data_IF_723208221541
#
_entry.id   IF_723208221541
#
_cell.length_a   1.000
_cell.length_b   1.000
_cell.length_c   1.000
_cell.angle_alpha   90.00
_cell.angle_beta   90.00
_cell.angle_gamma   90.00
#
_symmetry.space_group_name_H-M   'P 1'
#
loop_
_entity.id
_entity.type
_entity.pdbx_description
1 polymer ?
#
# COMPACT_ATOMS: atom_id res chain seq x y z
N UNK A 1 -15.67 4.11 -1.66
CA UNK A 1 -14.82 4.95 -1.62
C UNK A 1 -13.44 4.47 -1.91
N UNK A 2 -13.35 5.52 -3.47
CA UNK A 2 -12.30 4.44 -4.36
C UNK A 2 -10.50 4.69 -3.69
N UNK A 3 -10.28 3.42 -3.53
CA UNK A 3 -8.91 3.47 -1.99
C UNK A 3 -7.59 3.13 -3.07
N UNK A 4 -6.41 3.01 -2.71
CA UNK A 4 -5.60 2.45 -3.57
C UNK A 4 -5.82 1.05 -3.63
N UNK A 5 -6.36 -0.01 -2.46
CA UNK A 5 -6.43 -0.93 -2.89
C UNK A 5 -7.53 -1.58 -3.44
N UNK A 6 -8.15 -0.72 -4.35
CA UNK A 6 -9.51 -1.39 -5.84
C UNK A 6 -8.85 -1.56 -6.58
N UNK A 7 -7.65 -1.07 -6.97
CA UNK A 7 -6.49 -1.75 -7.78
C UNK A 7 -6.19 -2.56 -8.03
N UNK A 8 -5.71 -3.56 -6.64
CA UNK A 8 -5.88 -4.88 -6.31
C UNK A 8 -6.77 -5.75 -6.78
N UNK A 9 -8.38 -5.30 -7.16
CA UNK A 9 -9.11 -6.09 -7.99
C UNK A 9 -8.79 -5.97 -9.22
N UNK A 10 -7.64 -4.95 -10.31
CA UNK A 10 -7.41 -5.32 -11.62
C UNK A 10 -7.59 -6.84 -12.33
N UNK A 11 -7.89 -7.01 -13.43
CA UNK A 11 -8.02 -8.36 -13.70
C UNK A 11 -7.17 -8.68 -14.75
N UNK A 12 -6.77 -7.27 -14.94
CA UNK A 12 -5.52 -7.56 -15.57
C UNK A 12 -3.87 -7.28 -15.43
N UNK A 13 -2.83 -7.25 -16.11
CA UNK A 13 -1.28 -7.11 -15.74
C UNK A 13 -1.30 -5.74 -15.01
N UNK A 14 -0.72 -6.00 -13.82
CA UNK A 14 -0.98 -4.57 -12.37
C UNK A 14 0.75 -4.80 -12.64
N UNK A 15 1.27 -3.69 -12.40
CA UNK A 15 3.01 -3.61 -11.91
C UNK A 15 2.67 -2.21 -10.68
N UNK A 16 3.23 -2.81 -9.63
CA UNK A 16 3.33 -2.14 -8.76
C UNK A 16 4.74 -1.43 -7.86
N UNK A 17 5.23 0.02 -8.48
CA UNK A 17 6.27 0.50 -8.08
C UNK A 17 6.26 1.68 -7.07
N UNK A 18 7.09 1.74 -5.86
CA UNK A 18 7.07 2.10 -4.60
C UNK A 18 7.96 3.60 -4.73
N UNK A 19 7.33 4.45 -4.71
CA UNK A 19 8.11 5.79 -4.48
C UNK A 19 9.59 5.45 -4.24
N UNK A 20 9.28 4.88 -2.44
CA UNK A 20 11.05 4.65 -2.38
C UNK A 20 11.48 3.75 -2.92
N UNK A 21 11.02 2.94 -4.11
CA UNK A 21 12.14 1.86 -4.75
C UNK A 21 13.00 2.99 -5.82
N UNK A 22 11.93 3.69 -6.20
CA UNK A 22 12.00 4.43 -7.14
C UNK A 22 13.50 5.44 -6.63
N UNK A 23 13.21 6.22 -5.58
CA UNK A 23 14.36 7.15 -4.79
C UNK A 23 16.15 6.42 -4.89
N UNK A 24 15.45 4.62 -4.51
CA UNK A 24 16.70 3.92 -3.85
C UNK A 24 17.84 3.39 -5.42
N UNK A 25 16.75 3.13 -6.07
CA UNK A 25 16.94 1.97 -7.78
C UNK A 25 16.18 2.46 -9.07
N UNK A 26 16.46 4.11 -9.09
CA UNK A 26 15.59 4.26 -9.92
C UNK A 26 15.88 3.32 -11.33
N UNK A 27 16.81 3.28 -12.09
CA UNK A 27 17.81 2.57 -13.29
C UNK A 27 16.95 1.05 -12.85
N UNK A 28 17.02 0.47 -11.90
CA UNK A 28 16.02 -0.47 -11.58
C UNK A 28 14.86 -0.58 -11.86
N UNK A 29 14.20 0.59 -11.27
CA UNK A 29 12.57 0.08 -11.10
C UNK A 29 12.42 0.96 -12.86
N UNK A 30 13.13 1.59 -13.20
CA UNK A 30 12.83 1.78 -14.90
C UNK A 30 13.06 0.83 -15.94
N UNK A 31 14.51 -0.30 -16.08
CA UNK A 31 13.98 -1.53 -16.59
C UNK A 31 12.99 -2.39 -16.49
N UNK A 32 12.54 -2.66 -14.95
CA UNK A 32 11.05 -3.03 -14.43
C UNK A 32 9.78 -3.12 -14.94
N UNK A 33 10.01 -1.21 -14.85
CA UNK A 33 8.85 -0.77 -15.67
C UNK A 33 8.52 -1.00 -17.44
N UNK A 34 10.00 -1.04 -18.11
CA UNK A 34 10.44 -1.03 -19.74
C UNK A 34 9.60 -2.45 -20.18
N UNK A 35 10.22 -3.28 -19.01
CA UNK A 35 9.75 -4.98 -19.49
C UNK A 35 8.50 -5.43 -19.38
N UNK A 36 7.43 -4.56 -18.30
CA UNK A 36 6.30 -4.56 -18.18
C UNK A 36 5.59 -4.18 -19.11
N UNK A 37 5.79 -3.04 -19.78
CA UNK A 37 5.17 -2.51 -20.88
C UNK A 37 5.92 -3.01 -21.86
N UNK A 38 6.46 -4.15 -22.14
CA UNK A 38 6.95 -4.62 -23.53
C UNK A 38 7.70 -3.41 -24.76
N UNK A 39 7.76 -2.85 -23.71
CA UNK A 39 8.92 -1.17 -24.54
C UNK A 39 10.10 -1.43 -24.53
N UNK A 40 11.02 -1.00 -25.52
CA UNK A 40 12.16 -1.36 -26.30
C UNK A 40 12.38 0.39 -26.41
N UNK A 41 13.73 0.52 -25.70
CA UNK A 41 14.14 2.33 -25.81
C UNK A 41 15.72 2.13 -26.17
N UNK A 42 15.93 2.93 -26.80
CA UNK A 42 17.73 3.08 -26.96
C UNK A 42 18.40 3.46 -25.48
N UNK A 43 19.69 2.93 -25.42
CA UNK A 43 20.42 3.20 -24.33
C UNK A 43 20.63 4.69 -23.89
N UNK A 44 20.45 5.42 -24.87
CA UNK A 44 21.23 6.47 -25.13
C UNK A 44 20.10 7.28 -24.06
N UNK A 45 18.83 7.55 -24.69
CA UNK A 45 17.28 8.01 -23.69
C UNK A 45 17.40 7.11 -22.69
N UNK A 46 17.56 5.99 -22.04
CA UNK A 46 17.61 5.64 -20.72
C UNK A 46 18.07 6.42 -19.95
N UNK A 47 20.10 6.81 -20.60
CA UNK A 47 21.29 7.32 -20.09
C UNK A 47 20.93 8.62 -19.68
N UNK A 48 19.78 9.46 -20.73
CA UNK A 48 19.50 10.88 -20.43
C UNK A 48 17.95 10.92 -19.11
N UNK A 49 17.49 9.61 -19.30
CA UNK A 49 16.31 9.88 -18.02
C UNK A 49 17.26 9.44 -16.73
N UNK A 50 18.13 8.87 -16.46
CA UNK A 50 18.71 8.48 -15.44
C UNK A 50 20.09 9.61 -15.12
N UNK A 51 20.62 10.36 -16.09
CA UNK A 51 21.36 11.62 -15.82
C UNK A 51 20.46 12.85 -15.36
N UNK A 52 19.56 13.18 -15.95
CA UNK A 52 18.52 14.46 -15.26
C UNK A 52 17.38 14.46 -14.72
N UNK A 53 17.81 12.93 -13.73
CA UNK A 53 16.51 13.05 -13.00
C UNK A 53 16.53 14.08 -11.97
N UNK A 54 15.93 14.83 -11.92
CA UNK A 54 15.49 15.64 -10.92
C UNK A 54 15.16 14.99 -9.33
N UNK A 55 15.38 15.13 -9.08
CA UNK A 55 15.79 15.05 -7.38
C UNK A 55 14.91 15.18 -6.47
N UNK A 56 14.00 16.51 -6.44
CA UNK A 56 13.16 17.11 -6.09
C UNK A 56 11.76 17.37 -6.57
N UNK A 57 10.96 16.63 -6.80
CA UNK A 57 9.58 16.39 -7.14
C UNK A 57 8.91 16.60 -5.61
N UNK A 58 9.48 16.82 -4.82
CA UNK A 58 9.02 16.99 -2.91
C UNK A 58 9.21 18.54 -3.31
N UNK A 59 8.07 18.90 -2.42
CA UNK A 59 7.90 20.27 -1.74
C UNK A 59 8.74 20.20 -0.93
N UNK A 60 9.86 21.17 -0.46
CA UNK A 60 11.16 21.12 0.65
C UNK A 60 9.88 20.62 1.92
N UNK A 61 10.44 20.02 2.10
CA UNK A 61 9.98 19.65 3.55
C UNK A 61 10.43 20.63 4.65
N UNK A 62 8.96 21.72 5.02
CA UNK A 62 8.54 22.33 5.65
C UNK A 62 9.18 21.58 6.85
N UNK A 63 10.81 21.85 7.79
CA UNK A 63 10.74 21.07 8.89
C UNK A 63 9.30 21.66 10.25
N UNK A 64 8.38 21.07 10.47
CA UNK A 64 7.65 21.39 11.30
C UNK A 64 8.19 21.55 12.86
N UNK A 65 8.42 22.68 13.46
CA UNK A 65 9.52 22.81 14.77
C UNK A 65 8.22 22.17 15.68
N UNK A 66 7.77 21.50 15.29
CA UNK A 66 6.57 19.99 16.03
C UNK A 66 6.38 19.16 15.44
N UNK A 67 5.69 18.30 16.46
CA UNK A 67 5.10 17.09 15.74
C UNK A 67 3.61 16.98 15.54
N UNK A 68 3.20 16.66 13.84
CA UNK A 68 2.05 17.31 13.80
C UNK A 68 1.09 16.11 14.00
N UNK A 69 1.45 14.72 14.44
CA UNK A 69 0.85 13.59 15.33
C UNK A 69 1.04 13.30 16.95
N UNK A 70 0.20 13.19 17.02
CA UNK A 70 -0.06 12.55 18.61
C UNK A 70 0.31 10.87 18.48
N UNK A 71 0.22 10.31 19.98
CA UNK A 71 0.73 8.76 19.99
C UNK A 71 -0.73 7.87 19.24
N UNK A 72 -1.25 8.52 19.07
CA UNK A 72 -3.20 8.11 19.26
C UNK A 72 -2.95 8.10 17.75
N UNK A 73 -3.27 8.94 16.89
CA UNK A 73 -2.58 9.37 15.24
C UNK A 73 -1.61 8.50 14.52
N UNK A 74 -0.65 8.60 15.15
CA UNK A 74 0.73 7.34 14.90
C UNK A 74 0.19 6.47 14.75
N UNK A 75 -0.64 5.71 15.71
CA UNK A 75 -1.19 3.85 15.63
C UNK A 75 -2.40 3.67 14.53
N UNK A 76 -3.32 4.88 14.81
CA UNK A 76 -3.97 4.52 13.22
C UNK A 76 -3.29 4.80 12.10
N UNK A 77 -2.20 5.74 11.82
CA UNK A 77 -1.68 5.41 10.49
C UNK A 77 -0.85 4.49 10.38
N UNK A 78 -0.25 4.01 11.36
CA UNK A 78 0.32 2.35 11.29
C UNK A 78 -0.39 1.52 11.19
N UNK A 79 -1.34 1.30 11.56
CA UNK A 79 -2.02 0.35 11.38
C UNK A 79 -3.06 1.03 9.97
N UNK A 80 -3.43 1.55 9.31
CA UNK A 80 -3.62 1.50 7.66
C UNK A 80 -1.99 1.17 7.20
N UNK A 81 -0.96 1.69 6.98
CA UNK A 81 0.25 1.17 6.85
C UNK A 81 -0.05 -0.81 6.92
N UNK A 82 -0.10 -1.15 7.72
CA UNK A 82 -0.02 -2.81 7.97
C UNK A 82 -1.14 -3.32 6.92
N UNK A 83 -2.49 -2.74 7.12
CA UNK A 83 -3.63 -3.28 6.28
C UNK A 83 -2.85 -3.09 4.36
N UNK A 84 -2.36 -2.36 4.68
CA UNK A 84 -1.73 -1.58 2.73
C UNK A 84 -0.59 -2.45 2.78
N UNK A 85 0.44 -2.49 3.30
CA UNK A 85 1.32 -3.49 3.44
C UNK A 85 1.14 -5.06 3.06
N UNK A 86 0.02 -5.58 4.24
CA UNK A 86 -0.50 -6.75 3.94
C UNK A 86 -1.19 -7.36 2.64
N UNK A 87 -1.89 -6.56 2.15
CA UNK A 87 -2.79 -6.22 0.79
C UNK A 87 -1.86 -6.77 -0.29
N UNK A 88 -0.88 -5.71 -0.44
CA UNK A 88 0.47 -5.82 -1.42
C UNK A 88 1.27 -6.71 -1.62
N UNK A 89 1.42 -7.52 -0.19
CA UNK A 89 2.04 -9.16 0.08
C UNK A 89 0.85 -10.06 -0.03
N UNK A 90 0.04 -9.95 -0.04
CA UNK A 90 -1.34 -11.03 -0.75
C UNK A 90 -0.90 -11.06 -1.99
N UNK A 91 -1.14 -10.20 -2.36
CA UNK A 91 -1.32 -9.32 -3.90
C UNK A 91 0.13 -10.03 -4.65
N UNK A 92 1.22 -9.92 -4.57
CA UNK A 92 2.57 -10.62 -4.64
C UNK A 92 2.58 -11.72 -4.58
N UNK A 93 1.66 -12.69 -4.09
CA UNK A 93 1.78 -13.98 -3.84
C UNK A 93 0.48 -15.14 -4.66
N UNK A 94 -0.08 -13.81 -5.25
CA UNK A 94 -1.35 -13.83 -6.05
C UNK A 94 -2.83 -14.61 -5.17
N UNK A 95 -2.68 -14.31 -3.57
CA UNK A 95 -3.84 -14.49 -2.64
C UNK A 95 -4.52 -13.12 -2.97
N UNK A 96 -6.17 -13.29 -3.03
CA UNK A 96 -7.53 -12.28 -3.13
C UNK A 96 -7.22 -12.06 -1.60
N UNK A 97 -6.86 -10.20 -1.63
CA UNK A 97 -7.04 -10.01 -0.14
C UNK A 97 -8.44 -9.63 0.12
N UNK A 98 -9.34 -9.40 0.94
CA UNK A 98 -10.77 -8.77 0.96
C UNK A 98 -10.62 -7.43 1.57
N UNK A 99 -10.83 -6.51 0.97
CA UNK A 99 -10.77 -5.03 1.46
C UNK A 99 -12.26 -4.45 1.81
N UNK A 100 -12.86 -5.69 1.89
CA UNK A 100 -14.55 -4.42 2.28
C UNK A 100 -14.59 -5.08 3.68
N UNK A 101 -14.18 -6.12 4.74
CA UNK A 101 -14.10 -6.58 5.45
C UNK A 101 -12.79 -6.29 6.81
N UNK A 102 -12.09 -5.49 5.77
CA UNK A 102 -10.15 -4.70 6.87
C UNK A 102 -10.95 -3.13 7.48
N UNK A 103 -11.43 -3.16 8.70
CA UNK A 103 -11.76 -2.22 9.20
C UNK A 103 -10.63 -1.86 10.32
N UNK A 104 -10.24 -0.83 10.38
CA UNK A 104 -9.69 -0.41 11.61
C UNK A 104 -10.44 0.03 12.47
N UNK A 105 -11.55 -1.05 13.29
CA UNK A 105 -11.73 -0.47 14.52
C UNK A 105 -11.04 0.47 15.39
N UNK A 106 -12.01 1.47 15.26
CA UNK A 106 -11.70 3.03 16.72
C UNK A 106 -12.51 2.27 17.66
N UNK A 107 -12.04 1.81 18.81
CA UNK A 107 -12.73 1.96 19.97
C UNK A 107 -12.52 3.21 20.71
N UNK A 108 -13.40 3.94 20.58
CA UNK A 108 -13.29 5.08 21.12
C UNK A 108 -14.48 5.03 22.94
N UNK A 109 -13.37 4.63 23.13
CA UNK A 109 -13.43 4.81 24.44
C UNK A 109 -13.13 6.02 25.21
N UNK A 110 -14.18 6.88 25.01
CA UNK A 110 -13.75 8.06 25.83
C UNK A 110 -14.32 8.04 27.41
N UNK A 111 -12.53 7.96 27.64
CA UNK A 111 -12.24 7.94 29.42
C UNK A 111 -10.56 7.40 29.52
N UNK A 112 -9.92 8.45 28.79
CA UNK A 112 -8.19 8.55 29.91
C UNK A 112 -7.79 7.38 29.70
N UNK A 113 -7.37 7.11 28.78
CA UNK A 113 -5.79 6.35 28.09
C UNK A 113 -6.05 5.02 27.76
N UNK A 114 -6.34 4.94 26.97
CA UNK A 114 -5.78 3.91 26.09
C UNK A 114 -6.30 3.04 24.87
N UNK A 115 -5.88 3.91 23.88
CA UNK A 115 -7.07 3.38 22.19
C UNK A 115 -5.64 1.80 21.99
N UNK A 116 -6.97 0.79 22.21
CA UNK A 116 -6.18 -0.71 21.51
C UNK A 116 -7.06 -0.82 20.38
N UNK A 117 -6.25 -0.53 19.83
CA UNK A 117 -6.28 -0.64 17.94
C UNK A 117 -5.71 -2.17 17.86
N UNK A 118 -6.98 -3.27 17.77
CA UNK A 118 -6.48 -4.59 17.23
C UNK A 118 -6.48 -4.45 15.86
N UNK A 119 -5.65 -4.65 15.23
CA UNK A 119 -6.20 -5.42 13.64
C UNK A 119 -6.08 -6.80 13.61
N UNK A 120 -7.16 -7.16 13.23
CA UNK A 120 -7.55 -8.31 13.20
C UNK A 120 -8.03 -8.71 11.86
N UNK A 121 -6.85 -9.60 11.42
CA UNK A 121 -7.50 -10.38 10.15
C UNK A 121 -8.76 -11.01 9.81
N UNK A 122 -9.87 -11.09 9.80
CA UNK A 122 -10.87 -11.74 9.40
C UNK A 122 -10.55 -13.40 8.86
N UNK A 123 -9.89 -14.18 9.99
CA UNK A 123 -9.96 -15.63 9.50
C UNK A 123 -10.90 -16.18 8.78
N UNK A 124 -10.87 -16.27 7.66
CA UNK A 124 -11.67 -17.30 6.64
C UNK A 124 -13.25 -17.69 7.35
N UNK A 125 -14.21 -17.68 7.03
CA UNK A 125 -15.66 -17.79 7.15
C UNK A 125 -15.08 -19.65 6.66
N UNK A 126 -15.51 -20.58 7.64
CA UNK A 126 -15.42 -21.45 6.95
C UNK A 126 -17.33 -21.85 6.21
N UNK A 127 -17.04 -22.45 5.34
CA UNK A 127 -18.08 -22.82 4.36
C UNK A 127 -18.93 -23.94 4.94
N UNK A 128 -20.16 -23.62 5.87
CA UNK A 128 -21.29 -24.22 6.23
C UNK A 128 -22.14 -24.55 5.26
N UNK A 129 -21.58 -25.72 5.25
CA UNK A 129 -22.55 -26.76 5.03
C UNK A 129 -23.51 -26.73 5.70
N UNK A 130 -24.91 -26.53 5.42
CA UNK A 130 -26.18 -27.15 5.85
C UNK A 130 -27.22 -26.85 5.74
N UNK A 131 -27.71 -26.82 4.61
CA UNK A 131 -29.81 -26.59 4.36
C UNK A 131 -30.10 -27.66 3.99
N UNK A 132 -30.53 -28.90 5.11
CA UNK A 132 -31.40 -29.68 4.89
C UNK A 132 -32.34 -29.21 5.42
N UNK A 133 -33.26 -29.96 5.17
CA UNK A 133 -34.60 -30.03 6.09
C UNK A 133 -35.35 -29.02 6.71
N UNK A 134 -36.26 -28.28 6.51
CA UNK A 134 -37.76 -28.64 6.84
C UNK A 134 -38.94 -28.93 5.40
#
# INVERSE_FOLDING_TARGET
>A
MESILDWLQFEGPLLIIRYEAITVDLPGELVRLLKFLEANVSWNAFQCVIRNRDGIFRRSKKHLNFEPFDNSLKRVVDGYKTIVQTALRCHEQGIKFDITNTTVLHNVAINGTNLNISVLPMTYVEKDQNENTS
#
